data_IF_325854029056
#
_entry.id   IF_325854029056
#
_cell.length_a   1.000
_cell.length_b   1.000
_cell.length_c   1.000
_cell.angle_alpha   90.00
_cell.angle_beta   90.00
_cell.angle_gamma   90.00
#
_symmetry.space_group_name_H-M   'P 1'
#
loop_
_entity.id
_entity.type
_entity.pdbx_description
1 polymer ?
#
# COMPACT_ATOMS: atom_id res chain seq x y z
N UNK A 1 24.78 -18.70 25.07
CA UNK A 1 23.92 -18.36 24.21
C UNK A 1 24.18 -17.44 22.72
N UNK A 2 24.35 -18.13 21.63
CA UNK A 2 24.70 -17.36 20.85
C UNK A 2 23.70 -16.00 20.85
N UNK A 3 24.00 -14.97 20.06
CA UNK A 3 23.51 -13.50 20.14
C UNK A 3 22.80 -13.88 18.83
N UNK A 4 21.05 -14.11 19.18
CA UNK A 4 20.36 -14.18 17.98
C UNK A 4 20.05 -12.51 18.07
N UNK A 5 20.10 -11.78 17.01
CA UNK A 5 19.48 -10.62 16.57
C UNK A 5 18.31 -10.98 16.28
N UNK A 6 17.36 -10.41 17.08
CA UNK A 6 15.71 -10.91 16.34
C UNK A 6 15.23 -10.66 15.08
N UNK A 7 14.72 -11.87 14.56
CA UNK A 7 14.76 -12.02 13.19
C UNK A 7 13.70 -10.46 12.75
N UNK A 8 13.88 -10.15 11.36
CA UNK A 8 13.35 -8.91 11.35
C UNK A 8 11.71 -9.32 11.27
N UNK A 9 10.99 -8.41 11.68
CA UNK A 9 9.35 -8.87 11.56
C UNK A 9 8.77 -7.89 10.24
N UNK A 10 8.60 -8.49 9.96
CA UNK A 10 7.62 -8.57 8.71
C UNK A 10 6.47 -7.67 9.16
N UNK A 11 6.09 -6.42 8.73
CA UNK A 11 4.74 -5.74 9.47
C UNK A 11 3.65 -5.25 8.35
N UNK A 12 2.70 -6.37 8.38
CA UNK A 12 1.57 -6.18 7.28
C UNK A 12 0.25 -5.17 8.11
N UNK A 13 -0.32 -4.38 7.51
CA UNK A 13 -1.75 -3.60 7.64
C UNK A 13 -2.25 -3.88 6.28
N UNK A 14 -3.97 -3.67 7.15
CA UNK A 14 -5.22 -3.55 6.14
C UNK A 14 -5.22 -2.34 5.94
N UNK A 15 -6.06 -2.14 5.04
CA UNK A 15 -6.69 -0.62 5.04
C UNK A 15 -7.28 -1.01 4.17
N UNK A 16 -8.58 0.26 3.85
CA UNK A 16 -9.95 0.57 2.77
C UNK A 16 -9.83 1.26 1.77
N UNK A 17 -9.73 0.66 0.51
CA UNK A 17 -10.08 1.68 -0.52
C UNK A 17 -11.52 1.82 -1.09
N UNK A 18 -12.03 2.72 -1.53
CA UNK A 18 -13.02 2.79 -2.23
C UNK A 18 -12.90 3.69 -3.66
N UNK A 19 -13.19 3.24 -5.02
CA UNK A 19 -12.83 3.77 -6.04
C UNK A 19 -14.00 4.11 -6.95
N UNK A 20 -15.04 3.62 -6.27
CA UNK A 20 -16.87 4.06 -6.58
C UNK A 20 -16.88 5.52 -6.50
N UNK A 21 -17.63 6.18 -7.50
CA UNK A 21 -17.60 6.92 -7.82
C UNK A 21 -18.14 8.01 -6.91
N UNK A 22 -17.10 9.02 -6.52
CA UNK A 22 -17.05 10.15 -5.72
C UNK A 22 -16.42 10.04 -4.28
N UNK A 23 -16.18 8.18 -4.12
CA UNK A 23 -15.91 8.02 -2.92
C UNK A 23 -14.51 8.72 -2.49
N UNK A 24 -13.03 8.16 -3.18
CA UNK A 24 -11.62 8.63 -3.24
C UNK A 24 -10.84 8.64 -4.68
N UNK A 25 -10.38 9.61 -4.57
CA UNK A 25 -9.35 10.06 -5.71
C UNK A 25 -8.00 8.99 -5.31
N UNK A 26 -7.62 8.39 -6.56
CA UNK A 26 -5.98 7.90 -6.46
C UNK A 26 -5.05 8.16 -5.62
N UNK A 27 -4.83 10.01 -6.01
CA UNK A 27 -4.22 10.40 -4.88
C UNK A 27 -4.35 10.26 -3.90
N UNK A 28 -4.92 10.12 -3.23
CA UNK A 28 -5.87 9.99 -1.65
C UNK A 28 -5.58 8.48 -1.35
N UNK A 29 -5.56 7.53 -2.30
CA UNK A 29 -4.95 6.28 -1.34
C UNK A 29 -3.76 6.43 -1.71
N UNK A 30 -2.62 7.16 -2.81
CA UNK A 30 -1.11 7.15 -2.34
C UNK A 30 -0.41 7.51 -1.09
N UNK A 31 -1.62 8.83 -0.70
CA UNK A 31 -1.47 9.33 0.71
C UNK A 31 -1.15 8.61 1.87
N UNK A 32 -2.49 7.62 1.89
CA UNK A 32 -2.84 6.73 2.88
C UNK A 32 -1.53 5.39 2.87
N UNK A 33 -1.45 5.30 1.82
CA UNK A 33 0.04 3.80 1.64
C UNK A 33 1.33 4.75 1.99
N UNK A 34 1.45 6.38 1.85
CA UNK A 34 2.82 6.47 2.39
C UNK A 34 2.72 6.71 3.87
N UNK A 35 1.61 6.86 4.20
CA UNK A 35 1.42 7.25 6.11
C UNK A 35 1.65 5.74 6.67
N UNK A 36 1.22 4.79 6.01
CA UNK A 36 1.75 3.40 6.65
C UNK A 36 3.36 3.10 6.74
N UNK A 37 3.91 3.38 5.28
CA UNK A 37 5.41 3.58 5.10
C UNK A 37 5.71 4.42 6.43
N UNK A 38 4.96 5.49 6.46
CA UNK A 38 5.94 6.45 7.91
C UNK A 38 5.09 6.20 9.37
N UNK A 39 4.65 4.80 9.52
CA UNK A 39 4.02 4.09 10.75
C UNK A 39 5.13 2.81 10.57
N UNK A 40 5.55 2.50 9.66
CA UNK A 40 6.64 1.36 9.50
C UNK A 40 5.78 0.51 9.30
N UNK A 41 5.33 0.10 8.31
CA UNK A 41 4.29 -0.90 7.66
C UNK A 41 5.04 -1.16 6.21
N UNK A 42 5.57 -2.68 6.44
CA UNK A 42 6.51 -3.25 5.10
C UNK A 42 5.38 -3.60 3.77
N UNK A 43 4.05 -4.25 4.38
CA UNK A 43 3.44 -4.19 3.63
C UNK A 43 1.71 -3.82 3.31
N UNK A 44 1.26 -3.77 2.89
CA UNK A 44 -0.15 -2.89 2.88
C UNK A 44 -1.35 -3.61 1.99
N UNK A 45 -1.92 -4.53 2.18
CA UNK A 45 -3.49 -5.09 2.04
C UNK A 45 -4.20 -3.78 2.05
N UNK A 46 -5.02 -3.76 0.56
CA UNK A 46 -6.04 -3.62 0.44
C UNK A 46 -7.46 -4.15 0.27
N UNK A 47 -8.26 -3.74 1.00
CA UNK A 47 -9.74 -4.33 1.03
C UNK A 47 -10.33 -3.10 0.01
N UNK A 48 -10.90 -3.34 -0.94
CA UNK A 48 -11.29 -2.74 -1.95
C UNK A 48 -12.79 -3.62 -2.68
N UNK A 49 -13.87 -2.32 -2.68
CA UNK A 49 -15.09 -3.00 -3.17
C UNK A 49 -14.88 -2.87 -4.68
N UNK A 50 -15.82 -4.04 -5.39
CA UNK A 50 -15.61 -3.92 -6.69
C UNK A 50 -14.78 -4.43 -7.47
N UNK A 51 -13.44 -4.71 -6.37
CA UNK A 51 -12.47 -5.46 -6.75
C UNK A 51 -12.12 -6.38 -8.19
N UNK A 52 -13.50 -6.96 -8.62
CA UNK A 52 -13.10 -7.90 -9.50
C UNK A 52 -13.76 -6.81 -11.11
N UNK A 53 -13.82 -5.45 -10.87
CA UNK A 53 -13.81 -4.33 -12.04
C UNK A 53 -12.47 -4.31 -12.61
N UNK A 54 -12.16 -4.31 -13.80
CA UNK A 54 -10.92 -4.51 -14.05
C UNK A 54 -10.35 -3.05 -14.24
N UNK A 55 -10.96 -2.13 -14.28
CA UNK A 55 -11.14 -0.71 -14.34
C UNK A 55 -10.23 0.34 -12.73
N UNK A 56 -11.06 -0.87 -11.85
CA UNK A 56 -10.21 -0.55 -10.71
C UNK A 56 -8.67 -1.19 -10.53
N UNK A 57 -8.62 -2.01 -10.61
CA UNK A 57 -7.17 -3.01 -11.15
C UNK A 57 -6.59 -2.24 -11.89
N UNK A 58 -6.69 -1.54 -12.72
CA UNK A 58 -5.97 -0.55 -13.99
C UNK A 58 -5.85 0.67 -13.19
N UNK A 59 -6.51 1.39 -12.13
CA UNK A 59 -6.33 2.66 -11.76
C UNK A 59 -4.91 2.10 -10.90
N UNK A 60 -5.02 1.22 -9.90
CA UNK A 60 -4.23 0.55 -8.94
C UNK A 60 -2.58 0.43 -9.97
N UNK A 61 -3.12 -0.10 -11.07
CA UNK A 61 -1.62 -0.61 -11.97
C UNK A 61 -0.88 0.92 -12.51
N UNK A 62 -1.70 1.33 -13.14
CA UNK A 62 -1.30 2.52 -14.00
C UNK A 62 -0.55 4.12 -13.13
N UNK A 63 -1.69 4.16 -12.03
CA UNK A 63 -1.86 5.49 -10.99
C UNK A 63 -1.35 5.44 -10.01
N UNK A 64 -1.60 4.20 -8.91
CA UNK A 64 -1.03 3.80 -7.65
C UNK A 64 0.34 3.93 -7.74
N UNK A 65 0.30 2.58 -8.43
CA UNK A 65 1.60 1.98 -7.94
C UNK A 65 3.16 2.36 -8.71
N UNK A 66 2.73 3.18 -9.39
CA UNK A 66 4.08 3.97 -9.43
C UNK A 66 4.28 4.79 -8.78
N UNK A 67 3.66 5.50 -8.39
CA UNK A 67 4.17 6.67 -6.95
C UNK A 67 4.00 5.94 -5.97
N UNK A 68 3.74 5.05 -5.39
CA UNK A 68 4.21 3.87 -4.50
C UNK A 68 5.35 3.44 -4.37
N UNK A 69 5.94 2.72 -5.59
CA UNK A 69 7.03 2.11 -5.90
C UNK A 69 8.15 2.97 -5.37
N UNK A 70 8.11 4.16 -5.34
CA UNK A 70 9.47 5.13 -4.95
C UNK A 70 9.55 4.87 -3.60
N UNK A 71 8.95 4.43 -3.09
CA UNK A 71 9.10 4.34 -0.83
C UNK A 71 9.64 3.00 -1.15
N UNK A 72 9.64 1.63 -1.49
CA UNK A 72 10.62 0.46 -1.07
C UNK A 72 12.10 0.69 -2.08
N UNK A 73 12.81 1.63 -2.67
CA UNK A 73 13.44 2.23 -2.74
C UNK A 73 14.22 2.91 -2.37
N UNK A 74 14.20 3.13 -0.92
CA UNK A 74 14.99 4.52 -0.18
C UNK A 74 16.10 3.92 1.04
N UNK A 75 16.01 2.32 0.64
CA UNK A 75 17.30 1.78 1.07
C UNK A 75 17.70 0.73 0.36
N UNK A 76 18.53 0.99 -0.60
CA UNK A 76 19.78 0.11 -0.97
C UNK A 76 21.38 0.53 -0.96
#
# INVERSE_FOLDING_TARGET
MPNLRPLEIEKTALIEVDLRAGQMRPAEIVQRIRAQADEGIDHVIVNMPDVHELDHLRVFGREILPEVAALGTAAA
#
